data_IF_651496078390
#
_entry.id   IF_651496078390
#
_cell.length_a   1.000
_cell.length_b   1.000
_cell.length_c   1.000
_cell.angle_alpha   90.00
_cell.angle_beta   90.00
_cell.angle_gamma   90.00
#
_symmetry.space_group_name_H-M   'P 1'
#
loop_
_entity.id
_entity.type
_entity.pdbx_description
1 polymer ?
#
# COMPACT_ATOMS: atom_id res chain seq x y z
N UNK A 1 -17.46 4.58 -0.67
CA UNK A 1 -17.47 3.25 0.41
C UNK A 1 -15.99 2.79 -0.26
N UNK A 2 -15.52 1.96 0.43
CA UNK A 2 -14.17 0.77 0.49
C UNK A 2 -14.29 -0.28 -0.25
N UNK A 3 -13.64 -1.02 -0.75
CA UNK A 3 -13.54 -2.01 -1.45
C UNK A 3 -12.09 -2.55 -0.81
N UNK A 4 -11.22 -3.69 0.14
CA UNK A 4 -10.73 -4.76 0.14
C UNK A 4 -10.51 -5.79 -1.01
N UNK A 5 -9.20 -5.50 -1.81
CA UNK A 5 -8.68 -6.40 -2.59
C UNK A 5 -7.33 -7.05 -2.57
N UNK A 6 -7.66 -8.79 -2.14
CA UNK A 6 -6.30 -8.98 -2.17
C UNK A 6 -6.09 -9.69 -3.37
N UNK A 7 -4.64 -9.46 -3.98
CA UNK A 7 -3.96 -10.06 -5.11
C UNK A 7 -3.17 -11.59 -4.46
N UNK A 8 -3.90 -12.83 -4.97
CA UNK A 8 -3.13 -13.86 -4.22
C UNK A 8 -2.57 -14.05 -5.57
N UNK A 9 -0.56 -13.77 -6.04
CA UNK A 9 -0.50 -13.81 -6.96
C UNK A 9 0.86 -15.37 -6.75
N UNK A 10 0.80 -16.40 -7.53
CA UNK A 10 1.20 -17.71 -7.40
C UNK A 10 1.16 -18.15 -6.11
N UNK A 11 0.15 -17.81 -5.36
CA UNK A 11 -0.23 -18.53 -3.65
C UNK A 11 -0.48 -19.58 -4.57
N UNK A 12 0.44 -20.51 -3.87
CA UNK A 12 0.14 -22.57 -3.62
C UNK A 12 -0.45 -22.81 -2.35
N UNK A 13 -1.19 -21.60 -1.31
CA UNK A 13 -1.33 -21.74 -0.15
C UNK A 13 -2.61 -21.47 0.11
N UNK A 14 -3.15 -21.32 1.68
CA UNK A 14 -4.28 -20.85 1.64
C UNK A 14 -4.76 -19.48 1.61
N UNK A 15 -3.65 -18.67 1.20
CA UNK A 15 -3.69 -16.92 0.96
C UNK A 15 -5.21 -16.67 0.44
N UNK A 16 -5.38 -16.84 -1.09
CA UNK A 16 -6.84 -16.91 -1.46
C UNK A 16 -7.94 -17.17 -0.89
N UNK A 17 -8.02 -18.84 0.11
CA UNK A 17 -9.46 -18.73 0.50
C UNK A 17 -9.60 -18.05 1.66
N UNK A 18 -8.38 -17.80 3.26
CA UNK A 18 -8.38 -16.99 3.80
C UNK A 18 -9.09 -15.55 3.07
N UNK A 19 -8.51 -15.10 2.39
CA UNK A 19 -9.22 -13.26 1.85
C UNK A 19 -10.59 -13.50 1.49
N UNK A 20 -10.58 -14.71 1.14
CA UNK A 20 -12.18 -14.93 0.57
C UNK A 20 -13.55 -14.52 1.83
N UNK A 21 -12.90 -15.43 2.72
CA UNK A 21 -13.27 -15.67 4.16
C UNK A 21 -13.26 -14.83 5.18
N UNK A 22 -12.80 -13.99 4.67
CA UNK A 22 -12.25 -12.51 5.54
C UNK A 22 -12.89 -11.43 4.96
N UNK A 23 -14.18 -11.67 3.45
CA UNK A 23 -14.77 -10.76 3.11
C UNK A 23 -13.64 -9.34 1.90
N UNK A 24 -12.81 -10.08 1.88
CA UNK A 24 -11.74 -9.32 0.55
C UNK A 24 -12.53 -9.75 -0.92
N UNK A 25 -12.57 -8.77 -1.34
CA UNK A 25 -12.22 -9.53 -3.28
C UNK A 25 -11.00 -9.89 -2.96
N UNK A 26 -10.71 -11.28 -3.92
CA UNK A 26 -9.58 -11.93 -4.53
C UNK A 26 -9.57 -11.83 -5.92
N UNK A 27 -8.34 -11.36 -6.72
CA UNK A 27 -7.34 -11.16 -7.71
C UNK A 27 -6.87 -12.64 -7.92
N UNK A 28 -6.90 -13.85 -8.23
CA UNK A 28 -5.94 -14.78 -8.21
C UNK A 28 -5.27 -14.93 -10.04
N UNK A 29 -3.87 -14.77 -9.67
CA UNK A 29 -3.23 -14.51 -10.72
C UNK A 29 -2.20 -16.00 -10.89
N UNK A 30 -2.21 -16.81 -11.58
CA UNK A 30 -1.00 -17.87 -11.87
C UNK A 30 -0.96 -17.72 -13.04
N UNK A 31 0.83 -17.24 -12.93
CA UNK A 31 2.05 -17.13 -14.23
C UNK A 31 3.66 -17.17 -13.06
N UNK A 32 3.93 -18.69 -13.37
CA UNK A 32 4.64 -18.67 -12.66
C UNK A 32 6.20 -18.07 -13.79
N UNK A 33 6.22 -17.75 -14.63
CA UNK A 33 7.32 -17.36 -15.55
C UNK A 33 7.29 -15.81 -15.07
N UNK A 34 6.00 -14.93 -15.01
CA UNK A 34 6.46 -13.64 -14.22
C UNK A 34 6.00 -13.37 -13.03
N UNK A 35 7.33 -13.29 -12.17
CA UNK A 35 6.99 -12.61 -10.89
C UNK A 35 7.43 -11.85 -9.83
N UNK A 36 7.02 -11.55 -9.37
CA UNK A 36 7.64 -10.25 -8.38
C UNK A 36 6.39 -9.12 -8.15
N UNK A 37 6.05 -7.87 -6.96
CA UNK A 37 5.37 -7.34 -7.29
C UNK A 37 4.97 -6.79 -7.98
N UNK A 38 5.91 -6.01 -9.24
CA UNK A 38 5.76 -5.45 -9.97
C UNK A 38 4.65 -6.17 -11.24
N UNK A 39 4.88 -7.10 -11.23
CA UNK A 39 3.68 -7.95 -11.97
C UNK A 39 2.47 -8.50 -11.54
N UNK A 40 2.45 -8.09 -10.22
CA UNK A 40 0.91 -8.60 -9.12
C UNK A 40 0.71 -7.15 -8.90
N UNK A 41 1.09 -5.97 -9.44
CA UNK A 41 0.64 -4.50 -9.08
C UNK A 41 -0.37 -4.13 -10.46
N UNK A 42 0.75 -4.35 -11.75
CA UNK A 42 0.23 -4.41 -13.01
C UNK A 42 -0.93 -5.68 -13.37
N UNK A 43 -1.28 -6.75 -12.97
CA UNK A 43 -2.20 -6.88 -12.68
C UNK A 43 -3.60 -6.86 -12.12
N UNK A 44 -3.68 -6.32 -11.03
CA UNK A 44 -4.68 -5.87 -10.42
C UNK A 44 -4.85 -3.86 -10.48
N UNK A 45 -4.06 -3.89 -10.86
CA UNK A 45 -4.59 -2.44 -11.83
C UNK A 45 -5.64 -2.25 -12.87
N UNK A 46 -4.75 -3.56 -13.74
CA UNK A 46 -5.62 -3.64 -14.72
C UNK A 46 -7.02 -4.28 -14.67
N UNK A 47 -7.30 -5.27 -13.91
CA UNK A 47 -8.49 -5.66 -13.30
C UNK A 47 -9.44 -4.54 -12.57
N UNK A 48 -8.84 -3.65 -11.77
CA UNK A 48 -9.49 -2.47 -11.23
C UNK A 48 -9.63 -1.65 -12.53
N UNK A 49 -8.99 -1.56 -12.91
CA UNK A 49 -9.28 0.04 -14.76
C UNK A 49 -10.72 -1.07 -15.25
N UNK A 50 -10.34 -2.46 -14.91
CA UNK A 50 -11.43 -2.91 -15.99
C UNK A 50 -12.69 -3.27 -15.73
N UNK A 51 -12.64 -2.89 -14.46
CA UNK A 51 -14.08 -2.97 -13.50
C UNK A 51 -14.59 -2.08 -13.02
N UNK A 52 -13.78 -1.16 -13.43
CA UNK A 52 -13.78 1.01 -13.63
C UNK A 52 -14.98 1.02 -11.90
N UNK A 53 -14.33 0.38 -10.95
CA UNK A 53 -15.08 0.48 -9.41
C UNK A 53 -14.69 1.53 -9.18
N UNK A 54 -13.29 1.84 -9.16
CA UNK A 54 -12.71 2.81 -8.28
C UNK A 54 -11.92 3.82 -8.39
N UNK A 55 -12.41 5.27 -7.84
CA UNK A 55 -11.29 6.67 -8.99
C UNK A 55 -9.86 6.75 -8.47
N UNK A 56 -9.76 5.61 -7.02
CA UNK A 56 -7.99 5.38 -6.83
C UNK A 56 -7.69 4.27 -6.00
N UNK A 57 -6.39 4.13 -5.99
CA UNK A 57 -6.12 2.83 -5.51
C UNK A 57 -5.14 3.24 -4.37
N UNK A 58 -5.40 2.56 -3.45
CA UNK A 58 -4.81 2.19 -2.01
C UNK A 58 -3.34 0.97 -1.74
N UNK A 59 -2.39 0.96 -2.53
CA UNK A 59 -1.45 -0.45 -2.24
C UNK A 59 -1.21 -0.39 -0.71
N UNK A 60 -1.27 -1.50 -0.10
CA UNK A 60 -0.85 -2.20 1.32
C UNK A 60 -0.21 -3.20 1.37
N UNK A 61 0.76 -3.13 1.72
CA UNK A 61 1.58 -4.86 1.75
C UNK A 61 1.03 -5.46 2.90
N UNK A 62 1.09 -6.65 2.33
CA UNK A 62 -0.07 -7.61 2.60
C UNK A 62 0.57 -7.98 4.40
N UNK A 63 1.88 -7.67 4.56
CA UNK A 63 3.04 -7.73 6.14
C UNK A 63 2.57 -7.04 6.97
N UNK A 64 1.73 -5.78 6.34
CA UNK A 64 1.56 -4.31 7.39
C UNK A 64 0.73 -3.94 8.18
N UNK A 65 0.23 -3.53 8.96
CA UNK A 65 -0.83 -3.00 10.35
C UNK A 65 -0.53 -1.93 9.25
N UNK A 66 -2.22 -1.66 9.19
CA UNK A 66 -2.72 -0.22 8.85
C UNK A 66 -3.56 0.31 9.56
N UNK A 67 -3.36 1.84 10.17
CA UNK A 67 -4.28 2.37 10.33
C UNK A 67 -5.83 2.42 10.25
N UNK A 68 -7.21 2.41 11.32
CA UNK A 68 -8.33 2.43 10.37
C UNK A 68 -8.97 3.48 9.72
N UNK A 69 -8.56 4.71 9.81
CA UNK A 69 -8.81 5.93 9.27
C UNK A 69 -8.33 6.05 7.97
N UNK A 70 -7.26 4.87 7.38
CA UNK A 70 -6.05 5.41 6.13
C UNK A 70 -6.87 5.80 4.79
N UNK A 71 -7.52 5.00 4.82
CA UNK A 71 -8.69 5.31 3.09
C UNK A 71 -9.02 6.64 3.58
N UNK A 72 -9.71 6.63 4.87
CA UNK A 72 -10.45 8.14 4.96
C UNK A 72 -9.81 9.14 4.68
N UNK A 73 -8.37 9.30 5.48
CA UNK A 73 -7.81 10.07 5.23
C UNK A 73 -6.83 10.57 3.68
N UNK A 74 -6.82 9.41 3.02
CA UNK A 74 -6.43 9.73 1.76
C UNK A 74 -7.74 10.43 0.90
N UNK A 75 -8.84 9.53 1.12
CA UNK A 75 -10.04 9.93 0.67
C UNK A 75 -10.27 11.83 0.71
N UNK A 76 -10.06 12.12 1.77
CA UNK A 76 -10.02 13.42 2.04
C UNK A 76 -9.19 14.48 1.23
N UNK A 77 -7.82 14.29 1.20
CA UNK A 77 -6.40 14.87 0.24
C UNK A 77 -6.93 14.50 -0.91
N UNK A 78 -7.28 13.19 -1.56
CA UNK A 78 -7.93 13.67 -3.05
C UNK A 78 -8.92 14.40 -3.11
N UNK A 79 -9.59 14.49 -2.41
CA UNK A 79 -11.35 15.34 -2.88
C UNK A 79 -11.06 16.40 -2.17
N UNK A 80 -10.39 17.09 -1.23
CA UNK A 80 -10.53 17.91 -0.69
C UNK A 80 -8.94 18.73 -1.19
N UNK A 81 -8.25 18.56 -1.87
CA UNK A 81 -6.94 19.08 -2.03
C UNK A 81 -6.41 18.82 -3.82
N UNK A 82 -7.22 17.55 -4.16
CA UNK A 82 -6.97 17.34 -5.75
C UNK A 82 -5.41 16.86 -6.04
N UNK A 83 -5.56 15.93 -4.70
CA UNK A 83 -4.02 15.47 -4.56
C UNK A 83 -4.30 13.69 -5.62
N UNK A 84 -3.45 13.79 -6.58
CA UNK A 84 -3.29 12.89 -6.95
C UNK A 84 -2.45 11.85 -7.32
N UNK A 85 -1.62 11.63 -5.85
CA UNK A 85 -0.87 10.82 -5.52
C UNK A 85 -0.18 11.14 -4.31
N UNK A 86 -0.39 9.73 -3.56
CA UNK A 86 -0.26 10.07 -1.83
C UNK A 86 0.45 8.94 -0.92
N UNK A 87 1.74 9.31 -0.76
CA UNK A 87 2.48 8.25 0.59
C UNK A 87 1.80 7.98 1.92
N UNK A 88 1.46 7.20 1.83
CA UNK A 88 1.67 6.82 3.88
C UNK A 88 3.04 6.96 4.57
N UNK A 89 2.71 7.53 5.40
CA UNK A 89 4.01 7.48 6.74
C UNK A 89 3.85 5.51 7.13
N UNK A 90 5.07 5.09 7.13
CA UNK A 90 4.98 3.86 7.49
C UNK A 90 6.70 3.72 8.06
N UNK A 91 7.04 2.50 9.51
CA UNK A 91 8.06 2.42 10.30
C UNK A 91 8.37 0.98 10.43
N UNK A 92 8.75 0.79 11.67
CA UNK A 92 9.49 -0.39 12.17
C UNK A 92 8.30 -0.63 13.41
N UNK A 93 7.07 -1.67 13.08
CA UNK A 93 6.45 -2.26 14.77
C UNK A 93 6.84 -2.67 15.49
N UNK A 94 8.60 -3.03 16.05
CA UNK A 94 9.44 -3.49 16.89
C UNK A 94 10.40 -2.62 16.93
N UNK A 95 10.25 -0.75 16.93
CA UNK A 95 11.24 0.31 16.60
C UNK A 95 12.53 -0.16 18.02
N UNK A 96 12.01 -0.43 18.87
CA UNK A 96 13.13 -0.20 20.46
C UNK A 96 13.49 -1.75 20.38
N UNK A 97 13.22 -3.23 19.79
CA UNK A 97 13.90 -4.34 20.54
C UNK A 97 15.00 -4.27 20.04
N UNK A 98 15.74 -3.57 19.14
CA UNK A 98 17.40 -3.52 18.68
C UNK A 98 17.56 -2.23 18.50
N UNK A 99 19.11 -2.13 18.54
CA UNK A 99 19.81 -1.23 18.19
C UNK A 99 19.37 -0.92 16.62
N UNK A 100 19.93 -2.23 16.34
CA UNK A 100 19.21 -2.38 14.94
C UNK A 100 17.93 -1.87 14.01
N UNK A 101 16.84 -2.41 14.66
CA UNK A 101 15.45 -2.09 14.79
C UNK A 101 15.84 -0.39 14.70
N UNK A 102 16.13 0.32 15.68
CA UNK A 102 16.19 1.80 16.05
C UNK A 102 16.57 2.52 14.85
N UNK A 103 18.18 2.23 14.35
CA UNK A 103 18.51 2.69 12.89
C UNK A 103 17.45 2.37 12.09
N UNK A 104 16.79 1.50 11.62
CA UNK A 104 16.07 1.44 10.74
C UNK A 104 15.09 2.27 11.05
N UNK A 105 14.29 2.34 12.11
CA UNK A 105 13.14 3.51 12.50
C UNK A 105 13.78 4.80 12.09
N UNK A 106 14.83 5.23 12.72
CA UNK A 106 15.51 6.75 12.59
C UNK A 106 15.65 6.42 10.91
N UNK A 107 16.08 5.83 10.04
CA UNK A 107 16.30 5.99 8.90
C UNK A 107 15.17 6.55 8.03
N UNK A 108 13.77 5.54 8.42
CA UNK A 108 12.70 5.46 7.87
C UNK A 108 11.85 6.88 8.65
N UNK A 109 12.07 7.36 9.28
CA UNK A 109 11.99 9.18 9.72
C UNK A 109 12.23 9.75 9.25
N UNK A 110 13.48 9.69 8.60
CA UNK A 110 14.69 10.58 7.99
C UNK A 110 13.65 10.75 6.27
N UNK A 111 12.94 9.56 5.88
CA UNK A 111 12.34 9.58 4.43
C UNK A 111 11.03 9.58 4.28
N UNK A 112 10.39 9.24 5.60
CA UNK A 112 8.59 9.65 5.28
C UNK A 112 8.15 10.17 6.11
N UNK A 113 9.31 11.28 6.98
CA UNK A 113 8.55 11.95 7.91
C UNK A 113 9.13 13.58 7.26
N UNK A 114 10.39 13.67 7.33
CA UNK A 114 11.32 14.73 6.92
C UNK A 114 11.20 14.82 5.66
N UNK A 115 11.57 14.40 5.32
CA UNK A 115 11.81 14.79 3.51
C UNK A 115 10.50 14.74 3.19
N UNK A 116 9.25 13.55 3.52
CA UNK A 116 7.91 13.63 2.77
C UNK A 116 6.95 15.05 3.12
N UNK A 117 7.37 15.30 4.59
CA UNK A 117 6.74 16.46 4.68
C UNK A 117 7.53 17.93 3.99
N UNK A 118 8.18 18.21 4.31
CA UNK A 118 9.45 19.10 3.42
C UNK A 118 9.16 19.34 1.99
N UNK A 119 9.20 18.03 1.44
CA UNK A 119 8.78 18.18 -0.35
C UNK A 119 6.84 18.81 -0.08
N UNK A 120 5.83 18.20 0.72
CA UNK A 120 4.83 18.79 0.57
C UNK A 120 4.42 20.22 0.76
N UNK A 121 5.78 20.66 1.91
CA UNK A 121 5.31 22.20 2.63
C UNK A 121 5.56 22.97 1.24
N UNK A 122 6.49 22.24 0.04
CA UNK A 122 7.10 23.11 -0.86
C UNK A 122 6.70 23.34 -1.99
N UNK A 123 5.58 22.10 -1.80
CA UNK A 123 4.52 21.92 -2.80
C UNK A 123 5.57 20.79 -4.42
N UNK A 124 6.68 20.20 -3.82
CA UNK A 124 7.21 19.30 -4.35
C UNK A 124 6.25 18.11 -4.50
N UNK A 125 6.25 16.74 -5.72
CA UNK A 125 6.09 15.78 -5.86
C UNK A 125 6.09 15.00 -4.41
N UNK A 126 5.48 13.62 -4.04
CA UNK A 126 5.73 12.81 -3.29
C UNK A 126 6.52 11.63 -4.01
N UNK A 127 7.54 10.83 -3.37
CA UNK A 127 7.70 9.78 -4.04
C UNK A 127 7.02 8.40 -3.16
N UNK A 128 6.63 7.49 -4.05
CA UNK A 128 5.88 6.47 -3.68
C UNK A 128 7.11 5.13 -2.90
N UNK A 129 7.21 4.71 -2.09
CA UNK A 129 7.86 3.98 -1.80
C UNK A 129 7.15 2.30 -1.36
N UNK A 130 7.26 1.54 -1.26
CA UNK A 130 6.97 -0.32 -0.66
C UNK A 130 7.95 -0.76 0.26
N UNK A 131 8.24 -1.30 1.00
CA UNK A 131 8.97 -2.00 1.62
C UNK A 131 9.64 -3.18 0.80
#
# INVERSE_FOLDING_TARGET
GFRRVVVADNCSDATAALARAAGATVFERHDPSRRGKGYALAYAFAESAAQGWADAVVVVDADSEVSPNLLEAFAARIEGRGAEALQAHYGVLNPLASWRTRLIEIAHGSFHVLRSRARERLALSCGLRGN
#
